data_IF_456864294842
#
_entry.id   IF_456864294842
#
_cell.length_a   1.000
_cell.length_b   1.000
_cell.length_c   1.000
_cell.angle_alpha   90.00
_cell.angle_beta   90.00
_cell.angle_gamma   90.00
#
_symmetry.space_group_name_H-M   'P 1'
#
loop_
_entity.id
_entity.type
_entity.pdbx_description
1 polymer ?
#
# COMPACT_ATOMS: atom_id res chain seq x y z
N UNK A 1 7.09 -21.47 -45.71
CA UNK A 1 5.58 -21.65 -46.36
C UNK A 1 4.79 -20.70 -45.28
N UNK A 2 4.28 -19.69 -45.51
CA UNK A 2 3.61 -18.84 -46.17
C UNK A 2 2.40 -18.90 -45.19
N UNK A 3 1.79 -18.20 -44.42
CA UNK A 3 0.69 -16.98 -45.29
C UNK A 3 0.59 -15.96 -43.95
N UNK A 4 0.85 -14.64 -44.22
CA UNK A 4 0.26 -13.70 -43.34
C UNK A 4 -1.43 -13.01 -43.40
N UNK A 5 -1.74 -12.65 -42.35
CA UNK A 5 -3.28 -12.01 -42.43
C UNK A 5 -3.22 -11.10 -41.65
N UNK A 6 -2.65 -9.97 -41.72
CA UNK A 6 -3.69 -8.68 -41.52
C UNK A 6 -5.22 -8.33 -41.99
N UNK A 7 -5.40 -7.77 -40.66
CA UNK A 7 -6.94 -7.16 -41.09
C UNK A 7 -6.97 -6.15 -40.15
N UNK A 8 -7.02 -5.03 -40.74
CA UNK A 8 -7.23 -3.50 -40.62
C UNK A 8 -8.90 -3.94 -39.88
N UNK A 9 -9.24 -2.98 -38.83
CA UNK A 9 -10.34 -2.24 -39.00
C UNK A 9 -10.57 -1.12 -38.34
N UNK A 10 -10.26 -0.25 -39.41
CA UNK A 10 -11.10 1.80 -39.05
C UNK A 10 -12.47 1.44 -39.11
N UNK A 11 -13.65 1.75 -38.08
CA UNK A 11 -14.00 3.33 -38.15
C UNK A 11 -14.34 3.62 -37.10
N UNK A 12 -14.08 5.34 -36.89
CA UNK A 12 -14.84 6.22 -37.28
C UNK A 12 -16.23 6.44 -36.55
N UNK A 13 -16.79 6.99 -34.99
CA UNK A 13 -17.69 8.04 -35.49
C UNK A 13 -17.00 9.67 -34.83
N UNK A 14 -17.13 10.48 -35.27
CA UNK A 14 -17.32 12.29 -34.84
C UNK A 14 -18.54 12.42 -34.70
N UNK A 15 -18.96 13.69 -34.06
CA UNK A 15 -19.49 13.71 -32.98
C UNK A 15 -20.86 14.43 -33.84
N UNK A 16 -21.84 14.65 -32.41
CA UNK A 16 -22.43 15.48 -32.54
C UNK A 16 -23.22 16.98 -31.53
N UNK A 17 -22.69 17.77 -31.47
CA UNK A 17 -22.94 19.07 -30.82
C UNK A 17 -24.44 19.19 -30.91
N UNK A 18 -25.16 19.63 -29.80
CA UNK A 18 -26.14 20.58 -29.30
C UNK A 18 -26.07 21.40 -28.66
N UNK A 19 -26.36 22.72 -28.50
CA UNK A 19 -26.55 23.94 -28.00
C UNK A 19 -28.12 24.07 -27.78
N UNK A 20 -27.70 24.90 -26.54
CA UNK A 20 -29.36 25.16 -25.81
C UNK A 20 -29.00 26.18 -24.81
N UNK A 21 -28.87 27.57 -25.38
CA UNK A 21 -29.60 28.75 -24.67
C UNK A 21 -29.82 29.35 -23.31
N UNK A 22 -29.60 30.14 -23.37
CA UNK A 22 -29.53 31.04 -22.02
C UNK A 22 -30.86 31.55 -21.84
N UNK A 23 -30.48 31.51 -20.18
CA UNK A 23 -31.90 32.43 -19.94
C UNK A 23 -31.40 33.09 -18.49
N UNK A 24 -31.44 34.47 -18.31
CA UNK A 24 -31.01 35.71 -17.69
C UNK A 24 -32.54 35.81 -17.27
N UNK A 25 -32.40 36.15 -15.54
CA UNK A 25 -33.43 36.78 -14.87
C UNK A 25 -32.80 37.59 -13.82
N UNK A 26 -33.04 38.68 -14.49
CA UNK A 26 -33.24 39.42 -12.86
C UNK A 26 -34.17 39.80 -12.42
N UNK A 27 -34.22 40.18 -11.32
CA UNK A 27 -35.16 40.73 -10.32
C UNK A 27 -34.91 41.26 -9.66
N UNK A 28 -35.11 42.55 -9.00
CA UNK A 28 -34.45 43.91 -7.89
C UNK A 28 -35.35 43.55 -6.57
N UNK A 29 -35.00 43.61 -5.64
CA UNK A 29 -34.71 44.32 -4.38
C UNK A 29 -35.77 44.11 -3.25
N UNK A 30 -35.67 43.53 -2.26
CA UNK A 30 -36.27 44.71 -1.00
C UNK A 30 -35.46 44.06 0.60
N UNK A 31 -35.22 45.53 0.63
CA UNK A 31 -34.94 45.56 1.93
C UNK A 31 -36.03 45.54 3.32
N UNK A 32 -36.09 45.09 4.16
CA UNK A 32 -36.26 44.68 5.36
C UNK A 32 -35.97 44.52 6.08
N UNK A 33 -36.37 45.33 7.23
CA UNK A 33 -35.91 45.56 8.79
C UNK A 33 -35.69 44.11 9.51
N UNK A 34 -34.74 44.04 10.82
CA UNK A 34 -34.74 43.16 11.86
C UNK A 34 -35.97 43.01 12.19
N UNK A 35 -36.01 42.11 13.14
CA UNK A 35 -36.90 42.36 14.71
C UNK A 35 -35.91 41.69 15.60
N UNK A 36 -35.90 41.53 16.89
CA UNK A 36 -35.02 41.92 17.95
C UNK A 36 -34.47 40.25 18.30
N UNK A 37 -33.57 40.58 18.70
CA UNK A 37 -32.70 39.11 19.58
C UNK A 37 -33.40 38.54 20.58
N UNK A 38 -34.02 37.38 20.62
CA UNK A 38 -34.01 36.94 21.36
C UNK A 38 -33.06 36.28 22.70
N UNK A 39 -33.24 36.25 23.89
CA UNK A 39 -32.04 35.80 24.78
C UNK A 39 -31.71 34.59 24.85
N UNK A 40 -30.51 34.46 25.33
CA UNK A 40 -29.76 33.37 25.47
C UNK A 40 -30.43 31.77 25.40
N UNK A 41 -30.25 31.11 25.05
CA UNK A 41 -30.82 29.73 25.29
C UNK A 41 -29.59 28.81 25.78
N UNK A 42 -29.16 28.79 27.05
CA UNK A 42 -28.33 27.81 27.40
C UNK A 42 -28.10 26.58 26.63
N UNK A 43 -27.05 26.65 25.65
CA UNK A 43 -26.97 25.30 25.08
C UNK A 43 -25.89 24.52 26.13
N UNK A 44 -26.79 23.09 26.55
CA UNK A 44 -26.16 22.20 27.44
C UNK A 44 -25.07 21.57 25.86
N UNK A 45 -23.82 21.70 26.14
CA UNK A 45 -22.46 21.24 25.79
C UNK A 45 -23.13 19.40 26.13
N UNK A 46 -23.75 18.83 25.59
CA UNK A 46 -23.41 17.11 25.92
C UNK A 46 -21.87 17.13 25.92
N UNK A 47 -21.31 16.32 26.49
CA UNK A 47 -19.64 15.47 26.73
C UNK A 47 -19.66 14.89 25.33
N UNK A 48 -18.97 15.20 23.62
CA UNK A 48 -18.67 14.57 22.54
C UNK A 48 -18.15 13.43 23.29
N UNK A 49 -19.13 11.95 23.12
CA UNK A 49 -18.22 10.55 23.47
C UNK A 49 -17.10 10.88 22.50
N UNK A 50 -16.25 10.95 23.49
CA UNK A 50 -14.79 10.13 23.33
C UNK A 50 -14.56 8.73 22.90
N UNK A 51 -14.07 9.08 21.46
CA UNK A 51 -13.99 8.19 20.57
C UNK A 51 -13.03 7.16 21.01
N UNK A 52 -13.32 6.13 21.42
CA UNK A 52 -12.64 5.17 22.10
C UNK A 52 -11.39 4.31 20.81
N UNK A 53 -10.65 5.09 21.33
CA UNK A 53 -9.27 4.75 20.14
C UNK A 53 -8.60 3.23 21.12
N UNK A 54 -8.81 2.51 20.11
CA UNK A 54 -8.75 0.74 20.58
C UNK A 54 -7.18 0.64 20.86
N UNK A 55 -6.88 0.75 21.74
CA UNK A 55 -4.99 0.76 21.55
C UNK A 55 -4.69 -0.40 21.97
N UNK A 56 -4.55 -1.01 20.50
CA UNK A 56 -4.08 -2.02 19.38
C UNK A 56 -3.09 -2.69 20.04
N UNK A 57 -3.39 -4.01 21.16
CA UNK A 57 -2.19 -4.44 21.99
C UNK A 57 -1.50 -5.00 20.82
N UNK A 58 -0.51 -4.75 20.66
CA UNK A 58 0.74 -5.01 19.82
C UNK A 58 1.92 -5.88 20.65
N UNK A 59 2.25 -7.40 20.60
CA UNK A 59 3.15 -7.73 21.22
C UNK A 59 4.66 -8.18 20.31
N UNK A 60 5.64 -8.16 20.91
CA UNK A 60 6.77 -8.76 20.57
C UNK A 60 7.03 -10.37 19.91
N UNK A 61 7.41 -10.24 19.00
CA UNK A 61 7.69 -11.78 17.99
C UNK A 61 9.40 -11.65 17.48
N UNK A 62 9.65 -12.40 17.90
CA UNK A 62 11.33 -12.74 17.25
C UNK A 62 10.95 -13.77 15.94
N UNK A 63 12.14 -12.66 14.28
CA UNK A 63 11.79 -13.79 13.45
C UNK A 63 13.33 -13.13 13.25
N UNK A 64 14.50 -14.88 13.17
CA UNK A 64 15.34 -14.65 12.66
C UNK A 64 16.58 -13.77 13.73
N UNK A 65 16.39 -13.42 15.16
CA UNK A 65 17.12 -12.46 15.83
C UNK A 65 16.52 -11.24 15.11
N UNK A 66 15.94 -10.88 14.97
CA UNK A 66 14.76 -9.71 14.86
C UNK A 66 13.48 -9.52 15.60
N UNK A 67 13.41 -9.17 16.66
CA UNK A 67 12.12 -8.58 17.18
C UNK A 67 11.06 -7.75 16.82
N UNK A 68 9.86 -7.74 16.24
CA UNK A 68 9.15 -6.92 16.06
C UNK A 68 7.53 -6.33 16.94
N UNK A 69 7.40 -5.10 16.65
CA UNK A 69 5.83 -5.41 17.68
C UNK A 69 4.90 -6.02 16.63
N UNK A 70 4.53 -6.57 16.62
CA UNK A 70 3.14 -7.18 15.80
C UNK A 70 2.06 -6.68 16.18
N UNK A 71 1.11 -5.83 15.48
CA UNK A 71 -0.11 -5.62 15.45
C UNK A 71 -1.43 -7.16 15.65
N UNK A 72 -1.84 -6.56 16.46
CA UNK A 72 -2.97 -7.74 16.92
C UNK A 72 -4.06 -8.10 15.73
N UNK A 73 -3.96 -6.86 15.10
CA UNK A 73 -4.89 -7.33 14.06
C UNK A 73 -4.34 -7.48 13.12
N UNK A 74 -3.12 -8.22 12.75
CA UNK A 74 -2.71 -8.73 11.64
C UNK A 74 -2.46 -10.15 12.01
N UNK A 75 -2.82 -11.17 11.13
CA UNK A 75 -3.12 -12.56 11.00
C UNK A 75 -1.61 -13.41 10.38
N UNK A 76 -1.31 -14.03 11.42
CA UNK A 76 0.07 -14.94 11.20
C UNK A 76 -0.47 -16.05 9.96
N UNK A 77 0.03 -16.14 8.87
CA UNK A 77 -0.76 -17.59 8.23
C UNK A 77 0.38 -18.22 8.17
N UNK A 78 -0.01 -20.22 7.80
CA UNK A 78 1.02 -20.95 7.78
C UNK A 78 1.69 -21.04 5.94
N UNK A 79 3.15 -21.16 6.28
CA UNK A 79 4.09 -21.20 4.99
C UNK A 79 3.60 -22.28 4.18
N UNK A 80 3.52 -21.99 3.00
CA UNK A 80 3.77 -23.34 1.92
C UNK A 80 4.50 -23.90 1.71
N UNK A 81 4.68 -25.19 0.78
CA UNK A 81 5.97 -25.81 1.09
C UNK A 81 6.55 -25.02 0.18
N UNK A 82 6.26 -24.24 -0.88
CA UNK A 82 7.02 -23.53 -1.62
C UNK A 82 7.90 -22.36 -0.95
N UNK A 83 7.01 -22.14 -0.09
CA UNK A 83 8.01 -20.80 1.03
C UNK A 83 8.77 -21.28 2.00
N UNK A 84 8.69 -22.59 2.23
CA UNK A 84 9.48 -23.17 3.54
C UNK A 84 10.76 -22.58 2.91
N UNK A 85 12.42 -22.76 4.27
CA UNK A 85 13.58 -22.99 3.91
C UNK A 85 13.88 -21.12 3.13
N UNK A 86 13.02 -20.38 2.96
CA UNK A 86 13.21 -19.06 2.48
C UNK A 86 12.12 -17.41 3.09
N UNK A 87 11.38 -17.92 3.26
CA UNK A 87 10.09 -16.85 4.32
C UNK A 87 10.01 -17.48 6.04
N UNK A 88 10.71 -16.14 6.64
CA UNK A 88 10.27 -16.76 7.73
C UNK A 88 9.19 -16.98 8.61
N UNK A 89 8.35 -15.68 7.74
CA UNK A 89 7.05 -15.45 8.30
C UNK A 89 6.08 -14.97 7.00
N UNK A 90 4.77 -14.94 7.17
CA UNK A 90 3.96 -14.34 6.32
C UNK A 90 2.56 -13.78 7.28
N UNK A 91 2.00 -12.81 7.01
CA UNK A 91 0.90 -11.97 7.35
C UNK A 91 -0.22 -11.76 6.83
N UNK A 92 -1.57 -11.90 6.90
CA UNK A 92 -2.46 -11.36 6.31
C UNK A 92 -2.41 -9.89 6.92
N UNK A 93 -3.43 -8.59 6.56
CA UNK A 93 -3.05 -7.92 7.23
C UNK A 93 -5.07 -6.94 7.02
N UNK A 94 -5.94 -7.68 7.37
CA UNK A 94 -7.37 -7.81 6.80
C UNK A 94 -7.81 -6.46 6.85
N UNK A 95 -7.50 -5.65 8.27
CA UNK A 95 -8.47 -3.95 7.93
C UNK A 95 -7.55 -3.47 6.74
N UNK A 96 -6.50 -3.83 6.34
CA UNK A 96 -6.30 -3.11 5.11
C UNK A 96 -6.76 -3.69 3.53
N UNK A 97 -7.17 -5.12 3.23
CA UNK A 97 -7.73 -6.37 2.85
C UNK A 97 -7.28 -7.12 2.29
N UNK A 98 -8.61 -8.05 2.12
CA UNK A 98 -7.75 -9.51 2.18
C UNK A 98 -6.56 -9.93 0.92
N UNK A 99 -6.00 -8.88 0.44
CA UNK A 99 -5.24 -9.39 -0.96
C UNK A 99 -3.24 -8.39 -0.51
N UNK A 100 -4.20 -7.80 0.63
CA UNK A 100 -2.69 -7.58 1.31
C UNK A 100 -1.90 -8.32 2.09
N UNK A 101 -0.88 -8.48 1.55
CA UNK A 101 0.18 -9.43 2.34
C UNK A 101 1.63 -8.81 2.56
N UNK A 102 1.82 -9.34 3.79
CA UNK A 102 3.75 -9.06 4.45
C UNK A 102 3.94 -10.71 4.11
N UNK A 103 5.85 -10.26 4.00
CA UNK A 103 6.36 -11.98 4.06
C UNK A 103 7.78 -11.00 4.58
N UNK A 104 8.17 -12.13 5.55
CA UNK A 104 9.17 -11.60 5.91
C UNK A 104 10.64 -12.94 6.00
N UNK A 105 11.45 -12.06 5.33
CA UNK A 105 12.50 -13.66 4.97
C UNK A 105 13.62 -12.86 5.14
N UNK A 106 14.62 -14.19 5.37
CA UNK A 106 16.09 -14.23 5.31
C UNK A 106 16.66 -14.76 4.86
N UNK A 107 17.10 -14.06 3.39
CA UNK A 107 18.37 -15.26 2.51
C UNK A 107 20.05 -14.23 1.73
N UNK A 108 19.68 -15.08 1.39
CA UNK A 108 21.57 -14.23 0.57
C UNK A 108 21.38 -14.05 -0.84
N UNK A 109 22.50 -13.55 -1.07
CA UNK A 109 23.02 -12.98 -2.26
C UNK A 109 22.77 -11.86 -2.62
N UNK A 110 23.21 -10.87 -1.35
CA UNK A 110 23.02 -9.48 -1.03
C UNK A 110 21.93 -8.47 -1.69
N UNK A 111 21.53 -7.53 -1.34
CA UNK A 111 20.13 -6.42 -1.35
C UNK A 111 20.53 -5.92 -2.26
N UNK A 112 21.39 -5.43 -3.18
CA UNK A 112 21.21 -5.42 -4.54
C UNK A 112 20.76 -5.90 -5.69
N UNK A 113 21.05 -7.54 -5.82
CA UNK A 113 20.36 -8.91 -6.53
C UNK A 113 19.50 -8.70 -6.15
N UNK A 114 18.75 -8.98 -4.64
CA UNK A 114 17.01 -8.98 -4.34
C UNK A 114 16.49 -7.74 -4.73
N UNK A 115 16.94 -6.62 -4.68
CA UNK A 115 15.93 -5.35 -5.13
C UNK A 115 15.98 -5.34 -6.67
N UNK A 116 17.00 -5.68 -7.27
CA UNK A 116 16.71 -5.72 -8.95
C UNK A 116 16.09 -6.95 -9.30
N UNK A 117 15.84 -8.04 -8.40
CA UNK A 117 14.62 -8.87 -8.23
C UNK A 117 12.93 -8.48 -8.39
N UNK A 118 13.13 -7.97 -7.48
CA UNK A 118 11.77 -7.30 -6.81
C UNK A 118 11.47 -6.52 -8.13
N UNK A 119 12.69 -5.26 -8.45
CA UNK A 119 12.00 -4.41 -9.67
C UNK A 119 11.30 -4.95 -10.78
N UNK A 120 12.15 -6.01 -11.06
CA UNK A 120 12.34 -7.07 -12.05
C UNK A 120 11.02 -7.37 -12.27
N UNK A 121 9.86 -8.10 -10.89
CA UNK A 121 9.05 -8.43 -10.98
C UNK A 121 7.37 -7.14 -11.27
N UNK A 122 7.94 -5.71 -11.46
CA UNK A 122 6.95 -4.74 -11.79
C UNK A 122 6.96 -4.00 -13.15
N UNK A 123 6.00 -4.19 -13.82
CA UNK A 123 5.91 -3.47 -15.44
C UNK A 123 5.67 -2.04 -15.00
N UNK A 124 6.29 -0.85 -14.48
CA UNK A 124 5.67 0.56 -13.81
C UNK A 124 5.20 1.05 -15.21
N UNK A 125 4.41 2.04 -14.75
CA UNK A 125 3.66 2.88 -15.89
C UNK A 125 4.97 3.71 -16.46
N UNK A 126 4.37 4.59 -18.09
CA UNK A 126 5.29 5.27 -18.54
C UNK A 126 6.16 6.51 -17.60
N UNK A 127 6.71 6.93 -17.45
CA UNK A 127 7.45 7.61 -16.61
C UNK A 127 7.82 7.67 -15.29
N UNK A 128 7.21 6.26 -14.28
CA UNK A 128 7.18 6.36 -13.05
C UNK A 128 8.94 5.51 -13.04
N UNK A 129 9.43 5.91 -12.14
CA UNK A 129 10.61 4.98 -11.50
C UNK A 129 10.49 4.20 -10.22
N UNK A 130 11.24 3.57 -9.98
CA UNK A 130 11.39 2.55 -8.61
C UNK A 130 11.77 3.74 -7.54
N UNK A 131 10.88 3.76 -6.43
CA UNK A 131 10.88 4.83 -5.53
C UNK A 131 12.15 4.18 -4.15
N UNK A 132 13.26 4.61 -4.25
CA UNK A 132 14.22 3.91 -3.32
C UNK A 132 15.04 4.94 -2.23
N UNK A 133 15.05 5.17 -1.04
CA UNK A 133 15.30 5.89 -0.42
C UNK A 133 15.92 4.91 0.73
N UNK A 134 17.03 5.47 1.62
CA UNK A 134 17.77 4.86 3.12
C UNK A 134 17.08 5.35 4.13
N UNK A 135 16.67 4.31 5.00
CA UNK A 135 15.60 4.20 6.13
C UNK A 135 16.89 3.54 7.63
N UNK A 136 16.65 4.43 8.94
CA UNK A 136 16.81 3.81 10.18
C UNK A 136 15.81 2.52 10.67
N UNK A 137 16.49 1.28 10.82
CA UNK A 137 15.92 0.31 11.32
C UNK A 137 17.13 -0.49 12.98
N UNK A 138 16.23 0.52 14.11
CA UNK A 138 17.25 -0.04 14.99
C UNK A 138 18.56 0.67 14.83
N UNK A 139 19.79 0.39 14.27
CA UNK A 139 20.65 0.82 14.38
C UNK A 139 21.39 0.43 13.19
N UNK A 140 20.86 0.16 12.09
CA UNK A 140 21.38 -0.43 10.56
C UNK A 140 21.06 0.51 9.78
N UNK A 141 21.63 0.98 8.41
CA UNK A 141 20.83 1.80 7.28
C UNK A 141 19.91 0.64 6.44
N UNK A 142 18.90 0.79 6.40
CA UNK A 142 18.08 -0.04 5.10
C UNK A 142 17.72 0.60 3.78
N UNK A 143 17.29 -0.43 3.40
CA UNK A 143 16.81 0.70 2.18
C UNK A 143 15.34 0.30 2.27
N UNK A 144 14.53 1.15 1.67
CA UNK A 144 13.03 1.39 1.38
C UNK A 144 12.39 1.49 0.26
N UNK A 145 12.14 0.24 -0.33
CA UNK A 145 12.02 0.37 -2.34
C UNK A 145 9.92 0.18 -1.95
N UNK A 146 9.74 1.52 -3.06
CA UNK A 146 8.44 1.09 -3.29
C UNK A 146 8.20 1.25 -4.87
N UNK A 147 7.20 0.13 -5.27
CA UNK A 147 6.84 0.10 -6.23
C UNK A 147 5.46 -0.17 -6.80
N UNK A 148 5.08 0.55 -7.98
CA UNK A 148 3.94 0.46 -8.60
C UNK A 148 3.24 -0.08 -9.85
N UNK A 149 2.47 -0.89 -10.47
CA UNK A 149 2.33 -0.77 -11.43
C UNK A 149 1.73 -2.19 -11.69
N UNK A 150 1.94 -2.87 -13.03
CA UNK A 150 1.37 -4.80 -12.59
C UNK A 150 2.15 -5.10 -12.47
N UNK A 151 1.97 -6.12 -11.41
CA UNK A 151 2.90 -7.00 -10.59
C UNK A 151 2.71 -8.33 -11.60
N UNK A 152 4.14 -8.93 -12.01
CA UNK A 152 4.41 -10.41 -12.11
C UNK A 152 5.32 -11.26 -11.43
N UNK A 153 4.63 -12.19 -10.70
CA UNK A 153 5.61 -13.32 -10.08
C UNK A 153 6.35 -13.80 -10.93
N UNK A 154 6.53 -13.70 -12.31
CA UNK A 154 7.17 -14.68 -12.83
C UNK A 154 6.73 -16.37 -13.30
N UNK A 155 6.80 -17.07 -14.32
CA UNK A 155 6.42 -17.99 -14.55
C UNK A 155 6.51 -19.58 -14.01
N UNK A 156 7.51 -19.14 -12.87
CA UNK A 156 7.80 -20.07 -11.73
C UNK A 156 6.59 -20.34 -10.55
N UNK A 157 5.64 -19.28 -10.68
CA UNK A 157 4.18 -19.08 -9.61
C UNK A 157 3.27 -19.37 -10.59
N UNK A 158 3.30 -19.77 -11.62
CA UNK A 158 1.80 -19.88 -12.74
C UNK A 158 0.67 -18.90 -12.31
N UNK A 159 1.36 -17.65 -11.62
CA UNK A 159 0.20 -16.34 -11.67
C UNK A 159 0.49 -15.62 -13.01
N UNK A 160 -1.28 -15.36 -13.51
CA UNK A 160 -1.01 -14.20 -14.12
C UNK A 160 -0.53 -12.61 -13.82
N UNK A 161 -0.61 -12.00 -14.83
CA UNK A 161 0.11 -10.56 -14.20
C UNK A 161 -0.63 -9.64 -13.67
N UNK A 162 -0.92 -8.94 -12.70
CA UNK A 162 -2.09 -8.37 -11.54
C UNK A 162 -1.44 -6.50 -11.56
N UNK A 163 -2.83 -5.80 -12.40
CA UNK A 163 -2.39 -4.61 -12.36
C UNK A 163 -2.70 -4.04 -11.18
N UNK A 164 -2.48 -2.79 -10.83
CA UNK A 164 -3.29 -1.44 -10.07
C UNK A 164 -2.70 -2.44 -8.84
N UNK A 165 -1.03 -3.01 -8.87
CA UNK A 165 -0.62 -3.42 -7.67
C UNK A 165 0.61 -2.41 -6.93
N UNK A 166 0.64 -2.78 -6.21
CA UNK A 166 1.98 -2.08 -5.21
C UNK A 166 2.44 -3.22 -4.15
N UNK A 167 3.68 -2.45 -4.33
CA UNK A 167 4.97 -3.34 -3.35
C UNK A 167 6.04 -2.73 -2.67
N UNK A 168 5.42 -2.23 -1.34
CA UNK A 168 6.52 -1.74 -0.67
C UNK A 168 7.90 -2.78 0.12
N UNK A 169 9.02 -2.87 -0.10
CA UNK A 169 10.08 -3.44 0.35
C UNK A 169 10.87 -3.03 1.00
N UNK A 170 11.43 -3.90 2.16
CA UNK A 170 12.56 -2.75 3.10
C UNK A 170 13.40 -4.03 3.21
N UNK A 171 14.89 -3.67 2.63
CA UNK A 171 15.75 -4.77 2.64
C UNK A 171 16.84 -4.22 3.79
N UNK A 172 17.33 -5.08 4.41
CA UNK A 172 18.27 -4.73 6.01
C UNK A 172 19.02 -5.83 5.74
N UNK A 173 20.25 -4.85 5.74
CA UNK A 173 22.06 -5.69 5.33
C UNK A 173 22.33 -5.79 6.57
N UNK A 174 22.44 -7.32 6.60
CA UNK A 174 23.10 -8.64 8.01
C UNK A 174 24.19 -9.61 7.15
N UNK A 175 24.65 -9.92 8.36
CA UNK A 175 25.80 -11.48 7.97
C UNK A 175 25.04 -12.52 8.53
N UNK A 176 24.72 -13.63 7.98
CA UNK A 176 25.08 -13.84 7.07
C UNK A 176 24.16 -13.89 5.75
N UNK A 177 22.69 -13.78 6.50
CA UNK A 177 21.84 -13.41 5.36
C UNK A 177 21.46 -11.98 5.87
N UNK A 178 20.84 -11.55 4.81
CA UNK A 178 19.89 -10.38 4.68
C UNK A 178 18.73 -10.44 5.18
N UNK A 179 18.28 -9.77 5.82
CA UNK A 179 16.52 -9.56 6.25
C UNK A 179 15.89 -8.64 5.44
N UNK A 180 14.68 -9.06 4.75
CA UNK A 180 14.01 -8.36 3.65
C UNK A 180 12.16 -9.05 4.48
N UNK A 181 11.58 -7.57 4.42
CA UNK A 181 10.00 -7.37 4.63
C UNK A 181 9.37 -6.97 3.51
N UNK A 182 8.45 -7.61 2.45
CA UNK A 182 8.19 -7.30 1.70
C UNK A 182 6.04 -7.71 1.81
N UNK A 183 5.96 -5.93 1.71
CA UNK A 183 4.36 -5.95 2.01
C UNK A 183 3.79 -6.13 0.06
N UNK A 184 2.79 -6.46 -0.07
CA UNK A 184 2.52 -6.27 -1.30
C UNK A 184 0.51 -6.45 -1.49
N UNK A 185 0.24 -6.26 -2.17
CA UNK A 185 -1.69 -6.21 -2.47
C UNK A 185 -1.90 -4.94 -3.68
N UNK A 186 -3.37 -4.70 -3.85
CA UNK A 186 -3.72 -3.94 -4.78
C UNK A 186 -3.29 -2.65 -4.29
N UNK A 187 -2.80 -1.49 -4.75
CA UNK A 187 -2.42 -0.54 -4.88
C UNK A 187 -3.28 0.93 -3.32
N UNK A 188 -4.66 0.56 -3.39
CA UNK A 188 -5.31 1.20 -2.78
C UNK A 188 -5.71 0.81 -1.35
N UNK A 189 -5.47 -0.68 -1.52
CA UNK A 189 -5.41 -1.11 0.04
C UNK A 189 -3.97 -0.99 0.63
N UNK A 190 -3.46 -0.83 0.03
CA UNK A 190 -2.01 -0.91 0.85
C UNK A 190 -1.51 0.49 1.26
N UNK A 191 -2.47 1.56 1.10
CA UNK A 191 -2.92 2.91 1.43
C UNK A 191 -2.67 2.84 2.83
N UNK A 192 -3.88 1.78 3.34
CA UNK A 192 -4.26 1.20 4.53
C UNK A 192 -3.29 1.00 5.57
N UNK A 193 -2.19 -0.02 5.27
CA UNK A 193 -1.15 -0.88 5.57
C UNK A 193 -0.36 0.04 5.86
N UNK A 194 0.44 0.94 5.28
CA UNK A 194 1.35 1.85 5.18
C UNK A 194 1.58 2.40 6.11
N UNK A 195 1.01 3.01 6.85
CA UNK A 195 1.37 3.58 8.43
C UNK A 195 1.79 2.98 9.21
N UNK A 196 0.72 1.68 9.50
CA UNK A 196 0.80 0.56 10.50
C UNK A 196 1.86 -0.66 10.12
N UNK A 197 2.51 -0.53 8.55
CA UNK A 197 3.12 -1.30 8.51
C UNK A 197 4.96 -0.51 8.55
N UNK A 198 4.74 0.67 8.62
CA UNK A 198 6.24 1.75 8.83
C UNK A 198 6.01 1.82 10.96
N UNK A 199 5.39 1.59 11.32
CA UNK A 199 5.80 1.72 12.70
C UNK A 199 5.98 -0.19 13.18
N UNK A 200 5.75 -0.73 12.32
CA UNK A 200 5.82 -2.38 12.71
C UNK A 200 7.47 -2.55 12.45
N UNK A 201 7.68 -1.61 11.11
CA UNK A 201 9.51 -1.40 10.58
C UNK A 201 10.21 -1.02 11.76
N UNK A 202 9.60 0.18 12.05
CA UNK A 202 10.14 1.25 13.21
C UNK A 202 10.51 0.60 14.77
N UNK A 203 9.70 -0.34 14.78
CA UNK A 203 9.18 -1.70 16.11
C UNK A 203 10.79 -2.21 16.12
N UNK A 204 11.60 -2.30 15.34
CA UNK A 204 12.58 -3.59 14.84
C UNK A 204 13.96 -3.46 16.23
N UNK A 205 13.72 -4.54 16.75
CA UNK A 205 15.16 -4.74 17.60
C UNK A 205 15.97 -5.84 17.25
N UNK A 206 16.77 -5.50 17.23
CA UNK A 206 18.40 -6.68 16.69
C UNK A 206 18.19 -7.26 18.32
N UNK A 207 18.17 -8.79 18.33
CA UNK A 207 18.49 -9.54 19.38
C UNK A 207 20.01 -10.16 19.04
N UNK A 208 20.91 -9.74 20.38
CA UNK A 208 22.09 -10.14 20.32
C UNK A 208 22.40 -11.51 20.17
#
# INVERSE_FOLDING_TARGET
>A
KVLTKQLQFWLMFLPLAIFGVLSCNSDDSEFKTDPPVPEAASLSVEPSQSEKVETQTSKFKEFDGIRFKVPSSWEQVALSPAQQGFVTASFKIPRAGNDVKLTLSSVGGGVDANLKRWIGQFQLPPGETPQQKSIRVDKIDAIWLDLRGTFDAGPALNSEAESGMRMIGVAIPRNPRDFYLKLTGPREQLLNAEEEFRNFVKSAQFVP
#
